data_IF_254218873629
#
_entry.id   IF_254218873629
#
_cell.length_a   1.000
_cell.length_b   1.000
_cell.length_c   1.000
_cell.angle_alpha   90.00
_cell.angle_beta   90.00
_cell.angle_gamma   90.00
#
_symmetry.space_group_name_H-M   'P 1'
#
loop_
_entity.id
_entity.type
_entity.pdbx_description
1 polymer ?
#
# COMPACT_ATOMS: atom_id res chain seq x y z
N UNK A 1 -15.08 57.79 17.82
CA UNK A 1 -16.87 58.50 18.87
C UNK A 1 -17.18 56.93 19.42
N UNK A 2 -16.96 56.95 20.64
CA UNK A 2 -17.87 57.20 21.52
C UNK A 2 -18.92 56.73 21.62
N UNK A 3 -19.96 55.80 22.52
CA UNK A 3 -19.79 55.37 24.24
C UNK A 3 -20.62 53.96 24.23
N UNK A 4 -20.22 53.10 25.09
CA UNK A 4 -19.97 52.70 26.56
C UNK A 4 -21.22 53.02 27.10
N UNK A 5 -21.97 52.34 27.72
CA UNK A 5 -22.59 52.01 29.19
C UNK A 5 -22.93 50.41 29.70
N UNK A 6 -22.21 50.69 30.90
CA UNK A 6 -22.36 49.39 31.83
C UNK A 6 -23.90 49.71 32.65
N UNK A 7 -24.12 48.46 33.47
CA UNK A 7 -24.52 48.06 34.49
C UNK A 7 -25.05 46.91 34.62
N UNK A 8 -24.70 45.64 35.04
CA UNK A 8 -23.79 45.82 36.69
C UNK A 8 -24.85 46.33 38.01
N UNK A 9 -25.13 44.61 38.72
CA UNK A 9 -25.22 44.17 40.24
C UNK A 9 -25.38 42.98 40.12
N UNK A 10 -24.44 42.40 41.04
CA UNK A 10 -24.47 41.93 42.21
C UNK A 10 -24.65 40.65 43.27
N UNK A 11 -23.97 39.64 43.46
CA UNK A 11 -23.71 38.59 44.36
C UNK A 11 -24.94 38.94 45.21
N UNK A 12 -25.12 37.46 45.99
CA UNK A 12 -24.07 37.09 47.33
C UNK A 12 -23.58 35.44 47.15
N UNK A 13 -22.58 35.38 47.51
CA UNK A 13 -21.64 34.73 48.26
C UNK A 13 -22.37 32.97 48.58
N UNK A 14 -21.76 31.61 48.51
CA UNK A 14 -21.81 30.73 49.56
C UNK A 14 -20.79 29.96 49.37
N UNK A 15 -20.35 29.23 50.56
CA UNK A 15 -19.38 28.96 51.22
C UNK A 15 -18.77 27.68 50.49
N UNK A 16 -17.02 27.84 49.96
CA UNK A 16 -15.98 26.77 50.40
C UNK A 16 -16.32 25.65 51.02
N UNK A 17 -15.89 24.41 50.06
CA UNK A 17 -15.90 23.00 50.55
C UNK A 17 -14.04 22.87 50.07
N UNK A 18 -12.66 22.77 50.88
CA UNK A 18 -11.67 22.11 50.50
C UNK A 18 -11.54 21.08 50.32
N UNK A 19 -10.94 20.72 48.76
CA UNK A 19 -10.56 19.77 48.66
C UNK A 19 -9.17 19.83 48.35
N UNK A 20 -8.10 19.39 49.20
CA UNK A 20 -6.41 19.65 48.87
C UNK A 20 -6.21 18.77 48.36
N UNK A 21 -5.72 19.27 46.79
CA UNK A 21 -4.42 18.39 46.10
C UNK A 21 -3.27 18.49 46.42
N UNK A 22 -2.59 17.58 46.87
CA UNK A 22 -1.50 17.32 47.11
C UNK A 22 -0.77 17.04 45.99
N UNK A 23 0.19 18.90 45.40
CA UNK A 23 0.89 18.90 44.23
C UNK A 23 1.94 18.39 44.82
N UNK A 24 2.24 17.23 44.17
CA UNK A 24 3.96 17.00 44.74
C UNK A 24 4.72 17.60 43.19
N UNK A 25 5.22 18.37 43.62
CA UNK A 25 6.47 19.33 42.59
C UNK A 25 7.70 18.82 42.79
N UNK A 26 7.49 17.11 42.21
CA UNK A 26 9.09 16.76 42.17
C UNK A 26 9.56 17.54 41.36
N UNK A 27 10.57 18.49 41.32
CA UNK A 27 12.00 19.17 40.86
C UNK A 27 12.68 17.73 40.13
N UNK A 28 12.39 17.76 38.96
CA UNK A 28 13.54 17.01 38.19
C UNK A 28 14.87 17.63 38.02
N UNK A 29 15.95 18.11 38.09
CA UNK A 29 17.06 18.92 37.51
C UNK A 29 16.89 18.64 36.21
N UNK A 30 16.64 19.48 35.20
CA UNK A 30 16.69 19.96 34.30
C UNK A 30 17.88 19.25 33.66
N UNK A 31 18.59 18.15 32.91
CA UNK A 31 19.91 18.08 32.45
C UNK A 31 19.69 18.65 31.28
N UNK A 32 19.76 20.38 31.06
CA UNK A 32 20.30 20.22 29.37
C UNK A 32 21.33 19.60 28.64
N UNK A 33 21.21 18.51 28.12
CA UNK A 33 22.23 17.74 27.04
C UNK A 33 22.17 18.62 26.62
N UNK A 34 23.13 19.73 25.53
CA UNK A 34 23.50 20.41 24.58
C UNK A 34 24.05 19.26 23.76
N UNK A 35 23.71 18.42 22.80
CA UNK A 35 23.76 17.64 21.63
C UNK A 35 24.00 18.71 20.86
N UNK A 36 25.37 19.05 20.75
CA UNK A 36 26.02 20.30 19.92
C UNK A 36 25.67 19.37 18.65
N UNK A 37 24.72 19.44 17.87
CA UNK A 37 24.45 19.25 16.01
C UNK A 37 26.07 19.95 15.88
N UNK A 38 26.73 19.03 15.87
CA UNK A 38 27.92 19.69 14.56
C UNK A 38 27.21 19.71 12.90
N UNK A 39 27.34 20.74 12.58
CA UNK A 39 26.84 20.32 11.10
C UNK A 39 27.94 20.08 10.56
N UNK A 40 27.59 18.62 9.99
CA UNK A 40 28.22 17.53 8.92
C UNK A 40 28.08 19.21 8.02
N UNK A 41 29.05 19.27 7.18
CA UNK A 41 29.00 20.59 6.08
C UNK A 41 28.69 19.08 5.74
N UNK A 42 27.76 19.23 4.67
CA UNK A 42 27.72 18.56 3.27
C UNK A 42 28.23 18.51 2.66
N UNK A 43 29.99 18.44 2.28
CA UNK A 43 30.23 17.71 1.44
C UNK A 43 29.60 17.38 -0.12
N UNK A 44 29.15 18.12 -0.55
CA UNK A 44 28.85 17.67 -1.76
C UNK A 44 29.44 16.29 -2.55
N UNK A 45 28.36 15.33 -2.86
CA UNK A 45 29.67 14.07 -3.04
C UNK A 45 30.40 14.39 -4.29
N UNK A 46 31.61 13.87 -3.89
CA UNK A 46 33.09 14.45 -4.83
C UNK A 46 32.60 13.38 -5.77
N UNK A 47 32.91 13.70 -6.65
CA UNK A 47 32.31 12.96 -7.95
C UNK A 47 33.54 12.05 -7.93
N UNK A 48 32.75 11.13 -8.03
CA UNK A 48 33.77 9.90 -7.94
C UNK A 48 34.56 10.24 -9.76
N UNK A 49 36.03 9.85 -9.53
CA UNK A 49 36.91 10.24 -10.95
C UNK A 49 36.02 9.02 -11.88
N UNK A 50 36.11 9.29 -13.14
CA UNK A 50 34.86 8.39 -14.56
C UNK A 50 36.02 7.01 -14.04
N UNK A 51 36.90 7.16 -13.81
CA UNK A 51 38.05 6.05 -14.34
C UNK A 51 38.35 5.11 -12.94
N UNK A 52 37.75 5.47 -11.40
CA UNK A 52 37.55 4.67 -10.70
C UNK A 52 36.19 3.96 -10.44
N UNK A 53 34.96 4.93 -11.23
CA UNK A 53 33.46 4.12 -11.54
C UNK A 53 33.71 2.87 -12.87
N UNK A 54 34.88 3.60 -13.38
CA UNK A 54 34.99 2.33 -14.84
C UNK A 54 35.69 0.67 -13.94
N UNK A 55 36.87 1.21 -13.22
CA UNK A 55 36.96 0.10 -12.68
C UNK A 55 36.56 -0.90 -11.90
N UNK A 56 35.76 -0.25 -10.97
CA UNK A 56 34.64 -0.82 -10.36
C UNK A 56 33.86 -1.43 -11.00
N UNK A 57 33.47 -1.04 -12.02
CA UNK A 57 32.60 -1.57 -13.05
C UNK A 57 32.90 -3.19 -13.79
N UNK A 58 34.29 -2.65 -14.34
CA UNK A 58 35.05 -3.84 -15.26
C UNK A 58 35.57 -4.91 -14.13
N UNK A 59 35.64 -4.36 -12.83
CA UNK A 59 35.76 -5.76 -12.04
C UNK A 59 34.73 -6.34 -11.10
N UNK A 60 33.31 -6.09 -11.16
CA UNK A 60 31.93 -6.59 -11.34
C UNK A 60 31.96 -7.72 -12.45
N UNK A 61 31.70 -6.79 -13.59
CA UNK A 61 31.15 -7.34 -14.64
C UNK A 61 32.55 -9.04 -14.99
N UNK A 62 33.57 -8.86 -14.09
CA UNK A 62 34.68 -10.11 -14.49
C UNK A 62 34.40 -11.15 -13.47
N UNK A 63 33.75 -10.31 -12.34
CA UNK A 63 32.90 -11.54 -11.71
C UNK A 63 31.53 -11.62 -11.71
N UNK A 64 31.01 -11.47 -12.08
CA UNK A 64 29.72 -12.19 -12.93
C UNK A 64 29.96 -13.19 -14.22
N UNK A 65 31.04 -12.46 -14.56
CA UNK A 65 31.93 -13.97 -15.77
C UNK A 65 31.30 -15.11 -15.47
N UNK A 66 30.58 -15.90 -15.91
CA UNK A 66 29.78 -17.30 -15.89
C UNK A 66 29.05 -17.14 -15.33
N UNK A 67 27.61 -16.63 -14.61
CA UNK A 67 26.80 -16.45 -14.23
C UNK A 67 25.63 -15.97 -15.22
N UNK A 68 24.82 -16.73 -15.59
CA UNK A 68 23.09 -16.23 -15.81
C UNK A 68 22.13 -15.96 -15.37
N UNK A 69 21.04 -14.70 -15.18
CA UNK A 69 20.48 -14.32 -14.61
C UNK A 69 18.97 -14.90 -15.07
N UNK A 70 18.06 -15.34 -14.03
CA UNK A 70 16.62 -15.73 -14.70
C UNK A 70 16.03 -15.41 -13.34
N UNK A 71 14.92 -14.24 -14.31
CA UNK A 71 14.10 -13.26 -13.61
C UNK A 71 12.65 -13.61 -13.71
N UNK A 72 11.86 -14.07 -12.69
CA UNK A 72 10.73 -14.27 -12.63
C UNK A 72 9.57 -12.70 -12.53
N UNK A 73 8.55 -12.14 -13.21
CA UNK A 73 8.21 -11.19 -12.81
C UNK A 73 6.15 -11.72 -12.19
N UNK A 74 6.11 -11.06 -11.42
CA UNK A 74 4.38 -11.20 -11.18
C UNK A 74 3.95 -9.82 -11.00
N UNK A 75 2.89 -9.38 -11.51
CA UNK A 75 2.25 -8.03 -11.68
C UNK A 75 0.89 -7.98 -11.30
N UNK A 76 0.58 -7.28 -10.40
CA UNK A 76 -1.06 -6.97 -10.13
C UNK A 76 -1.44 -5.62 -10.76
N UNK A 77 -2.71 -6.15 -11.49
CA UNK A 77 -3.38 -4.63 -11.95
C UNK A 77 -4.84 -4.57 -11.75
N UNK A 78 -4.89 -3.29 -10.88
CA UNK A 78 -6.17 -2.59 -10.22
C UNK A 78 -7.42 -2.76 -11.90
N UNK A 79 -8.15 -3.23 -11.60
CA UNK A 79 -9.42 -3.63 -12.83
C UNK A 79 -10.34 -2.00 -12.65
N UNK A 80 -9.81 -1.56 -13.78
CA UNK A 80 -10.91 0.01 -14.10
C UNK A 80 -12.27 -0.78 -14.21
N UNK A 81 -12.70 -1.10 -12.97
CA UNK A 81 -14.39 -1.45 -12.92
C UNK A 81 -14.99 -0.20 -11.69
N UNK A 82 -17.02 -0.40 -12.47
CA UNK A 82 -17.33 0.54 -11.14
C UNK A 82 -17.77 0.10 -9.70
N UNK A 83 -18.07 -1.24 -9.70
CA UNK A 83 -18.02 -1.63 -8.66
C UNK A 83 -16.73 -2.78 -7.74
N UNK A 84 -16.64 -2.82 -6.80
CA UNK A 84 -15.76 -3.69 -6.27
C UNK A 84 -15.61 -5.62 -7.10
N UNK A 85 -14.82 -6.01 -6.41
CA UNK A 85 -15.11 -7.30 -7.02
C UNK A 85 -15.89 -8.31 -6.42
N UNK A 86 -16.00 -7.97 -5.22
CA UNK A 86 -17.09 -9.27 -4.85
C UNK A 86 -18.75 -8.70 -4.01
N UNK A 87 -18.56 -7.15 -3.93
CA UNK A 87 -19.98 -6.49 -3.32
C UNK A 87 -19.95 -5.03 -4.35
N UNK A 88 -21.38 -4.24 -4.14
CA UNK A 88 -21.34 -3.09 -5.25
C UNK A 88 -21.31 -1.75 -4.48
N UNK A 89 -20.03 -1.62 -3.68
CA UNK A 89 -19.57 -0.95 -3.64
C UNK A 89 -18.82 -0.36 -4.57
N UNK A 90 -18.96 1.57 -4.56
CA UNK A 90 -17.91 2.04 -5.84
C UNK A 90 -16.23 1.78 -5.59
N UNK A 91 -16.03 1.48 -6.81
CA UNK A 91 -14.58 1.44 -6.94
C UNK A 91 -14.12 2.40 -7.58
N UNK A 92 -12.94 3.80 -6.79
CA UNK A 92 -12.88 4.59 -6.62
C UNK A 92 -11.96 5.25 -6.03
N UNK A 93 -10.65 5.97 -6.93
CA UNK A 93 -9.48 6.01 -6.13
C UNK A 93 -9.58 7.47 -5.37
N UNK A 94 -9.05 7.51 -4.21
CA UNK A 94 -9.01 8.98 -4.06
C UNK A 94 -10.14 9.46 -2.64
N UNK A 95 -11.88 8.47 -2.63
CA UNK A 95 -12.45 8.86 -1.60
C UNK A 95 -11.85 9.17 0.01
N UNK A 96 -12.66 9.34 0.61
CA UNK A 96 -12.34 9.57 1.81
C UNK A 96 -12.17 8.50 2.54
N UNK A 97 -11.40 8.45 3.43
CA UNK A 97 -10.80 6.50 4.08
C UNK A 97 -12.22 6.36 4.83
N UNK A 98 -12.31 5.16 4.32
CA UNK A 98 -13.99 4.08 4.74
C UNK A 98 -14.86 4.80 4.11
N UNK A 99 -15.23 5.69 2.90
CA UNK A 99 -16.16 6.10 3.06
C UNK A 99 -16.73 5.38 1.56
N UNK A 100 -16.49 4.12 1.33
CA UNK A 100 -16.73 3.08 0.23
C UNK A 100 -16.82 2.14 0.47
N UNK A 101 -17.71 1.55 1.67
CA UNK A 101 -17.23 0.32 2.71
C UNK A 101 -18.88 -0.92 2.36
N UNK A 102 -18.70 -1.47 2.55
CA UNK A 102 -20.55 -2.64 3.17
C UNK A 102 -19.97 -3.23 3.90
N UNK A 103 -20.63 -3.68 5.01
CA UNK A 103 -20.67 -5.44 5.50
C UNK A 103 -20.34 -6.27 5.06
N UNK A 104 -19.81 -6.59 3.38
CA UNK A 104 -19.31 -7.42 2.47
C UNK A 104 -18.15 -7.17 2.73
N UNK A 105 -17.69 -6.11 2.27
CA UNK A 105 -16.39 -5.90 2.10
C UNK A 105 -15.31 -5.53 3.51
N UNK A 106 -16.21 -5.12 4.60
CA UNK A 106 -15.84 -5.29 6.15
C UNK A 106 -15.67 -6.34 6.92
N UNK A 107 -16.21 -7.77 6.16
CA UNK A 107 -16.06 -8.93 6.74
C UNK A 107 -17.22 -9.53 7.53
N UNK A 108 -18.00 -8.69 7.67
CA UNK A 108 -19.19 -8.52 8.82
C UNK A 108 -19.53 -10.02 8.81
N UNK A 109 -19.87 -10.50 10.16
CA UNK A 109 -20.31 -12.04 10.56
C UNK A 109 -21.90 -11.70 9.58
N UNK A 110 -21.87 -12.93 8.58
CA UNK A 110 -23.43 -13.45 8.08
C UNK A 110 -23.58 -12.88 6.59
N UNK A 111 -22.38 -11.80 6.27
CA UNK A 111 -22.42 -11.67 4.67
C UNK A 111 -21.67 -12.32 3.67
N UNK A 112 -22.09 -12.34 2.10
CA UNK A 112 -21.44 -13.48 1.50
C UNK A 112 -21.10 -12.42 0.16
N UNK A 113 -19.89 -12.93 -0.44
CA UNK A 113 -19.17 -12.05 -1.59
C UNK A 113 -20.10 -12.55 -2.51
N UNK A 114 -20.32 -11.61 -3.62
CA UNK A 114 -20.84 -12.23 -5.08
C UNK A 114 -20.09 -11.15 -6.08
N UNK A 115 -19.88 -11.86 -7.13
CA UNK A 115 -18.61 -11.75 -8.00
C UNK A 115 -19.61 -10.76 -9.06
N UNK A 116 -18.31 -9.89 -9.28
CA UNK A 116 -19.06 -8.60 -10.19
C UNK A 116 -18.57 -9.26 -11.76
N UNK A 117 -19.32 -9.48 -12.95
CA UNK A 117 -19.50 -9.80 -13.85
C UNK A 117 -18.17 -9.08 -14.95
N UNK A 118 -18.22 -7.87 -14.29
CA UNK A 118 -17.19 -6.98 -15.26
C UNK A 118 -15.61 -7.57 -15.28
N UNK A 119 -15.34 -8.28 -13.66
CA UNK A 119 -13.97 -8.68 -13.44
C UNK A 119 -13.65 -9.91 -14.57
N UNK A 120 -14.66 -10.35 -14.35
CA UNK A 120 -14.91 -11.97 -15.07
C UNK A 120 -14.42 -10.97 -16.80
N UNK A 121 -14.95 -9.97 -17.12
CA UNK A 121 -14.81 -10.10 -18.68
C UNK A 121 -13.68 -9.11 -19.04
N UNK A 122 -13.12 -8.33 -17.71
CA UNK A 122 -11.70 -7.73 -18.11
C UNK A 122 -10.81 -8.58 -17.91
N UNK A 123 -10.68 -9.49 -17.07
CA UNK A 123 -9.92 -10.90 -16.82
C UNK A 123 -9.75 -11.76 -18.14
N UNK A 124 -10.56 -12.31 -18.71
CA UNK A 124 -10.91 -12.37 -20.11
C UNK A 124 -10.19 -12.13 -21.33
N UNK A 125 -10.46 -10.89 -21.48
CA UNK A 125 -9.81 -9.84 -22.10
C UNK A 125 -8.72 -10.05 -21.82
N UNK A 126 -8.01 -9.46 -20.93
CA UNK A 126 -6.57 -9.26 -20.48
C UNK A 126 -6.04 -10.99 -20.69
N UNK A 127 -6.44 -12.08 -20.63
CA UNK A 127 -5.99 -13.50 -21.08
C UNK A 127 -5.65 -13.79 -22.32
N UNK A 128 -6.80 -12.38 -23.28
CA UNK A 128 -6.72 -13.32 -25.11
C UNK A 128 -5.48 -12.58 -25.20
N UNK A 129 -5.51 -10.99 -24.87
CA UNK A 129 -3.94 -10.23 -25.27
C UNK A 129 -3.05 -10.63 -24.84
N UNK A 130 -2.71 -11.08 -23.86
CA UNK A 130 -1.35 -12.23 -23.56
C UNK A 130 -1.73 -13.60 -23.78
N UNK A 131 -2.59 -13.57 -25.17
CA UNK A 131 -2.29 -15.30 -26.27
C UNK A 131 -2.52 -16.27 -25.14
N UNK A 132 -3.07 -15.95 -24.08
CA UNK A 132 -3.10 -17.26 -22.75
C UNK A 132 -4.28 -18.04 -23.18
N UNK A 133 -4.35 -19.30 -22.86
CA UNK A 133 -5.39 -20.74 -23.27
C UNK A 133 -5.90 -20.15 -21.79
N UNK A 134 -7.59 -19.86 -22.49
CA UNK A 134 -8.65 -19.33 -21.18
C UNK A 134 -9.11 -20.98 -20.83
N UNK A 135 -9.38 -21.00 -19.67
CA UNK A 135 -10.13 -21.98 -18.67
C UNK A 135 -11.79 -22.06 -19.32
N UNK A 136 -12.58 -23.06 -19.48
CA UNK A 136 -13.60 -23.27 -19.56
C UNK A 136 -14.50 -23.40 -17.78
N UNK A 137 -13.88 -23.50 -16.98
CA UNK A 137 -13.93 -23.91 -15.37
C UNK A 137 -12.79 -22.69 -14.76
N UNK A 138 -12.86 -22.08 -14.02
CA UNK A 138 -12.57 -21.74 -13.08
C UNK A 138 -12.95 -21.63 -11.15
N UNK A 139 -12.14 -21.30 -10.56
CA UNK A 139 -12.39 -21.83 -8.80
C UNK A 139 -11.93 -20.45 -8.28
N UNK A 140 -12.50 -19.49 -7.06
CA UNK A 140 -11.91 -18.78 -6.78
C UNK A 140 -12.18 -19.64 -5.00
N UNK A 141 -10.55 -19.36 -4.18
CA UNK A 141 -9.95 -19.99 -2.96
C UNK A 141 -10.08 -19.40 -2.35
N UNK A 142 -9.36 -19.47 -1.05
CA UNK A 142 -9.39 -18.14 0.28
C UNK A 142 -8.02 -18.87 0.86
N UNK A 143 -7.32 -17.60 0.36
CA UNK A 143 -5.80 -17.35 0.70
C UNK A 143 -5.97 -16.94 2.17
N UNK A 144 -5.58 -17.59 3.00
CA UNK A 144 -5.74 -17.34 4.88
C UNK A 144 -4.45 -16.42 5.14
N UNK A 145 -4.44 -15.29 6.09
CA UNK A 145 -3.61 -14.47 6.58
C UNK A 145 -4.37 -13.54 7.54
N UNK A 146 -3.76 -12.94 8.07
CA UNK A 146 -3.97 -12.26 9.51
C UNK A 146 -3.13 -10.59 9.08
N UNK A 147 -3.83 -9.77 8.26
CA UNK A 147 -3.34 -8.43 8.28
C UNK A 147 -4.80 -7.21 8.89
N UNK A 148 -4.32 -6.06 9.46
CA UNK A 148 -5.30 -4.92 9.55
C UNK A 148 -5.94 -4.36 8.62
N UNK A 149 -5.64 -4.59 7.24
CA UNK A 149 -6.42 -4.31 6.07
C UNK A 149 -7.15 -5.24 5.70
N UNK A 150 -7.37 -6.60 6.33
CA UNK A 150 -7.62 -7.74 4.91
C UNK A 150 -8.73 -7.98 6.65
N UNK A 151 -10.00 -7.22 6.62
CA UNK A 151 -10.73 -7.69 7.72
C UNK A 151 -11.74 -8.78 7.59
N UNK A 152 -11.30 -10.06 6.42
CA UNK A 152 -12.49 -11.28 6.15
C UNK A 152 -11.09 -12.09 7.24
N UNK A 153 -9.98 -12.03 7.44
CA UNK A 153 -8.92 -12.92 7.69
C UNK A 153 -8.17 -13.36 6.56
N UNK A 154 -8.68 -13.20 5.79
CA UNK A 154 -8.47 -14.26 4.42
C UNK A 154 -9.03 -13.75 3.33
N UNK A 155 -8.19 -13.38 1.95
CA UNK A 155 -8.28 -12.58 0.73
C UNK A 155 -8.90 -13.91 -0.25
N UNK A 156 -9.60 -13.34 -1.47
CA UNK A 156 -10.74 -14.13 -2.27
C UNK A 156 -9.26 -13.87 -3.46
N UNK A 157 -9.00 -15.42 -3.92
CA UNK A 157 -8.11 -15.62 -5.22
C UNK A 157 -8.30 -16.70 -5.74
N UNK A 158 -8.01 -17.00 -7.04
CA UNK A 158 -7.60 -18.55 -7.56
C UNK A 158 -6.10 -18.84 -7.69
N UNK A 159 -6.29 -19.90 -6.96
CA UNK A 159 -5.19 -20.76 -6.59
C UNK A 159 -5.23 -21.54 -7.73
N UNK A 160 -6.12 -23.14 -7.44
CA UNK A 160 -6.22 -24.30 -8.20
C UNK A 160 -6.49 -24.27 -9.47
N UNK A 161 -7.26 -23.48 -9.86
CA UNK A 161 -8.11 -23.43 -11.73
C UNK A 161 -8.47 -22.07 -11.69
N UNK A 162 -7.22 -21.66 -12.43
CA UNK A 162 -7.14 -20.08 -12.51
C UNK A 162 -8.12 -19.83 -14.03
N UNK A 163 -8.09 -18.54 -14.62
CA UNK A 163 -9.18 -18.44 -15.22
C UNK A 163 -7.86 -18.46 -16.92
N UNK A 164 -6.95 -18.17 -16.76
CA UNK A 164 -5.96 -18.70 -18.23
C UNK A 164 -4.43 -19.25 -17.22
N UNK A 165 -4.09 -19.58 -18.72
CA UNK A 165 -2.42 -20.48 -18.09
C UNK A 165 -1.86 -20.50 -19.97
N UNK A 166 -0.71 -19.99 -19.73
CA UNK A 166 0.38 -20.54 -20.73
C UNK A 166 -0.01 -19.15 -21.92
N UNK A 167 -0.05 -18.62 -21.69
CA UNK A 167 0.19 -16.98 -22.85
C UNK A 167 2.01 -16.94 -22.98
N UNK A 168 1.87 -15.77 -23.90
CA UNK A 168 2.83 -15.02 -23.73
C UNK A 168 2.55 -13.76 -23.97
N UNK A 169 3.78 -12.95 -24.51
CA UNK A 169 3.63 -11.56 -24.68
C UNK A 169 5.11 -11.47 -25.63
N UNK A 170 5.19 -10.90 -26.73
CA UNK A 170 6.24 -10.34 -27.51
C UNK A 170 7.10 -8.93 -27.90
N UNK A 171 7.53 -8.49 -27.15
CA UNK A 171 8.54 -7.46 -26.67
C UNK A 171 10.11 -7.15 -27.24
N UNK A 172 9.89 -6.07 -28.02
CA UNK A 172 11.10 -4.96 -28.23
C UNK A 172 12.11 -4.32 -27.24
N UNK A 173 13.27 -4.94 -27.72
CA UNK A 173 14.12 -4.46 -26.85
C UNK A 173 14.84 -3.29 -26.77
N UNK A 174 14.74 -1.99 -26.39
CA UNK A 174 15.57 -0.86 -26.75
C UNK A 174 17.07 -1.46 -26.89
N UNK A 175 17.68 -0.15 -28.17
CA UNK A 175 19.18 -0.45 -28.85
C UNK A 175 20.13 -0.39 -27.26
N UNK A 176 19.54 0.53 -26.32
CA UNK A 176 20.74 0.63 -25.17
C UNK A 176 20.37 -0.44 -24.12
N UNK A 177 19.97 -1.87 -24.47
CA UNK A 177 19.74 -3.06 -23.49
C UNK A 177 19.81 -4.00 -24.34
N UNK A 178 20.69 -4.08 -25.94
CA UNK A 178 20.89 -5.27 -26.62
C UNK A 178 20.14 -5.50 -27.86
N UNK A 179 19.06 -4.39 -28.09
CA UNK A 179 17.96 -4.59 -28.90
C UNK A 179 17.26 -6.29 -29.30
N UNK A 180 16.42 -6.35 -30.26
CA UNK A 180 16.02 -7.44 -30.72
C UNK A 180 14.34 -7.46 -30.08
N UNK A 181 13.73 -8.72 -30.69
CA UNK A 181 12.25 -8.84 -30.21
C UNK A 181 12.76 -10.55 -29.65
N UNK A 182 11.87 -10.23 -28.86
CA UNK A 182 11.95 -11.59 -27.61
C UNK A 182 10.72 -11.67 -26.82
N UNK A 183 10.23 -13.18 -26.82
CA UNK A 183 8.93 -13.60 -26.19
C UNK A 183 9.35 -13.46 -24.73
N UNK A 184 8.12 -13.16 -24.15
CA UNK A 184 7.93 -13.58 -22.44
C UNK A 184 7.02 -14.75 -22.34
N UNK A 185 6.99 -15.67 -21.65
CA UNK A 185 6.14 -16.66 -21.23
C UNK A 185 5.30 -15.91 -20.02
N UNK A 186 3.92 -16.02 -20.42
CA UNK A 186 3.13 -16.12 -19.26
C UNK A 186 2.30 -17.30 -18.52
N UNK A 187 2.87 -17.50 -17.29
CA UNK A 187 2.78 -18.94 -16.43
C UNK A 187 0.80 -18.84 -16.52
N UNK A 188 0.34 -17.98 -16.03
CA UNK A 188 -0.86 -18.12 -15.48
C UNK A 188 -1.52 -16.18 -15.21
N UNK A 189 -2.81 -16.26 -15.55
CA UNK A 189 -3.97 -15.00 -14.94
C UNK A 189 -4.65 -15.39 -13.99
N UNK A 190 -5.10 -15.15 -12.91
CA UNK A 190 -5.80 -15.29 -11.83
C UNK A 190 -6.95 -13.66 -11.44
N UNK A 191 -7.78 -14.25 -11.43
CA UNK A 191 -8.25 -13.14 -10.16
C UNK A 191 -8.43 -12.63 -9.08
N UNK A 192 -8.29 -11.87 -8.22
CA UNK A 192 -8.11 -11.32 -6.67
C UNK A 192 -8.84 -10.14 -6.34
N UNK A 193 -9.19 -10.73 -4.99
CA UNK A 193 -9.30 -9.62 -4.44
C UNK A 193 -8.08 -8.53 -3.50
N UNK A 194 -8.28 -7.11 -4.14
CA UNK A 194 -7.49 -6.32 -3.24
C UNK A 194 -7.57 -5.99 -1.82
N UNK A 195 -6.64 -5.68 -1.12
CA UNK A 195 -6.81 -5.52 -0.07
C UNK A 195 -6.81 -3.65 0.76
N UNK A 196 -7.22 -3.81 1.75
CA UNK A 196 -7.02 -2.47 2.31
C UNK A 196 -5.67 -1.66 2.29
N UNK A 197 -5.72 -0.66 2.00
CA UNK A 197 -4.51 0.37 2.49
C UNK A 197 -4.25 0.89 4.07
N UNK A 198 -2.93 0.14 4.49
CA UNK A 198 -2.41 0.69 5.84
C UNK A 198 -1.68 1.20 6.25
N UNK A 199 -1.60 2.75 6.57
CA UNK A 199 -0.77 3.76 6.60
C UNK A 199 -0.12 3.62 8.81
N UNK A 200 0.96 4.01 8.56
CA UNK A 200 1.75 4.35 9.35
C UNK A 200 1.84 5.37 10.23
N UNK A 201 1.70 5.64 11.30
CA UNK A 201 1.90 6.74 11.99
C UNK A 201 3.25 7.12 11.65
N UNK A 202 3.72 8.40 11.32
CA UNK A 202 4.98 8.71 11.88
C UNK A 202 6.01 8.33 13.13
N UNK A 203 5.01 8.50 13.81
CA UNK A 203 5.75 7.94 15.73
C UNK A 203 5.96 6.31 15.24
N UNK A 204 5.38 5.66 14.71
CA UNK A 204 5.41 4.41 14.55
C UNK A 204 4.62 3.79 15.75
N UNK A 205 4.04 4.55 16.15
CA UNK A 205 3.21 3.86 17.26
C UNK A 205 1.66 3.44 17.43
N UNK A 206 0.96 3.13 16.24
CA UNK A 206 -0.32 2.97 15.79
C UNK A 206 -0.17 2.96 14.25
N UNK A 207 -1.39 2.04 13.25
CA UNK A 207 -1.37 2.34 12.22
C UNK A 207 -3.30 2.54 12.22
N UNK A 208 -3.52 2.99 10.74
CA UNK A 208 -4.70 3.21 10.37
C UNK A 208 -4.80 2.75 8.89
N UNK A 209 -6.13 1.62 9.25
CA UNK A 209 -6.66 0.86 8.14
C UNK A 209 -7.64 1.46 7.00
N UNK A 210 -7.62 1.16 6.11
CA UNK A 210 -8.43 2.19 4.83
C UNK A 210 -8.81 1.13 4.25
N UNK A 211 -10.53 0.31 4.25
CA UNK A 211 -10.83 -0.34 3.59
C UNK A 211 -12.08 -0.33 2.15
#
# INVERSE_FOLDING_TARGET
>A
MALTLLRGIRTPTLLRANFSLFCTTQRHPLAHFTTRAESVQTTEPKAVPKSIQQATKEAAEQKIQGFESVIGIETHVQLSTITKAFCSCPNNYGSQPNSTVCPTCMGHPGTLPVLNAKVVECAVKMSLALNCKISMTSKFDRKQYFYPDLPKGYQISQFDIPIAEKGYLDVDIPVEFGGGHRRFGVTRVHMEEDAGKLLHSESGSYSQSQI
#
